data_IF_601846452220
#
_entry.id   IF_601846452220
#
_cell.length_a   1.000
_cell.length_b   1.000
_cell.length_c   1.000
_cell.angle_alpha   90.00
_cell.angle_beta   90.00
_cell.angle_gamma   90.00
#
_symmetry.space_group_name_H-M   'P 1'
#
loop_
_entity.id
_entity.type
_entity.pdbx_description
1 polymer ?
#
# COMPACT_ATOMS: atom_id res chain seq x y z
N UNK A 1 -22.00 102.76 -24.97
CA UNK A 1 -22.54 102.38 -23.63
C UNK A 1 -22.23 101.22 -22.85
N UNK A 2 -21.25 101.32 -21.70
CA UNK A 2 -21.81 101.08 -20.51
C UNK A 2 -23.37 100.15 -20.74
N UNK A 3 -22.48 98.93 -19.68
CA UNK A 3 -23.15 98.21 -18.78
C UNK A 3 -22.43 96.90 -17.94
N UNK A 4 -21.93 96.73 -16.79
CA UNK A 4 -21.19 96.23 -16.26
C UNK A 4 -21.52 94.91 -15.38
N UNK A 5 -20.32 94.48 -15.50
CA UNK A 5 -19.82 93.80 -13.67
C UNK A 5 -20.64 92.38 -13.67
N UNK A 6 -20.17 91.44 -13.26
CA UNK A 6 -20.33 90.54 -12.22
C UNK A 6 -19.68 89.30 -11.85
N UNK A 7 -19.03 89.40 -10.98
CA UNK A 7 -18.30 88.79 -10.03
C UNK A 7 -17.92 87.12 -10.48
N UNK A 8 -16.91 86.10 -9.86
CA UNK A 8 -15.90 86.08 -9.51
C UNK A 8 -15.85 84.17 -9.12
N UNK A 9 -14.35 83.70 -9.54
CA UNK A 9 -14.69 81.94 -8.80
C UNK A 9 -14.42 82.19 -7.49
N UNK A 10 -14.48 80.61 -6.74
CA UNK A 10 -13.59 80.05 -6.24
C UNK A 10 -14.52 79.11 -5.37
N UNK A 11 -13.29 77.75 -5.71
CA UNK A 11 -13.36 77.07 -4.53
C UNK A 11 -13.48 75.25 -4.52
N UNK A 12 -11.97 74.71 -4.54
CA UNK A 12 -11.79 73.77 -4.08
C UNK A 12 -12.44 72.64 -3.33
N UNK A 13 -13.60 71.84 -3.00
CA UNK A 13 -13.13 70.63 -1.57
C UNK A 13 -12.90 69.63 -1.97
N UNK A 14 -11.79 68.86 -1.74
CA UNK A 14 -11.44 67.54 -1.29
C UNK A 14 -12.18 67.00 -0.09
N UNK A 15 -12.99 66.36 0.09
CA UNK A 15 -13.29 65.59 1.34
C UNK A 15 -13.22 64.19 1.32
N UNK A 16 -12.61 64.03 1.95
CA UNK A 16 -12.40 62.28 2.31
C UNK A 16 -13.54 61.46 2.89
N UNK A 17 -13.75 60.31 2.55
CA UNK A 17 -14.40 59.45 2.60
C UNK A 17 -13.80 57.91 2.22
N UNK A 18 -13.10 57.53 3.83
CA UNK A 18 -12.62 55.72 3.90
C UNK A 18 -14.32 55.44 4.35
N UNK A 19 -14.64 54.49 4.21
CA UNK A 19 -16.09 54.18 4.48
C UNK A 19 -15.09 52.61 4.98
N UNK A 20 -14.96 52.15 5.81
CA UNK A 20 -14.85 50.58 6.42
C UNK A 20 -16.09 50.08 6.36
N UNK A 21 -16.58 49.39 5.84
CA UNK A 21 -17.85 48.50 6.16
C UNK A 21 -17.35 47.17 6.54
N UNK A 22 -17.33 46.89 7.89
CA UNK A 22 -17.25 45.39 8.46
C UNK A 22 -18.58 44.74 8.10
N UNK A 23 -18.37 44.03 7.26
CA UNK A 23 -19.55 42.72 7.07
C UNK A 23 -19.61 41.94 7.55
N UNK A 24 -19.66 41.72 9.28
CA UNK A 24 -20.01 40.80 10.05
C UNK A 24 -20.95 39.26 9.34
N UNK A 25 -20.65 39.03 8.26
CA UNK A 25 -21.51 37.84 8.34
C UNK A 25 -21.49 36.36 8.87
N UNK A 26 -22.28 36.21 10.12
CA UNK A 26 -22.51 35.24 10.95
C UNK A 26 -22.97 34.29 10.21
N UNK A 27 -23.10 32.72 9.44
CA UNK A 27 -23.77 32.33 8.80
C UNK A 27 -23.54 30.68 9.88
N UNK A 28 -24.16 30.77 10.85
CA UNK A 28 -24.28 29.34 11.80
C UNK A 28 -24.56 28.21 10.70
N UNK A 29 -24.28 26.88 11.49
CA UNK A 29 -24.09 25.79 11.20
C UNK A 29 -24.14 24.98 9.91
N UNK A 30 -23.83 23.93 10.12
CA UNK A 30 -23.18 22.75 10.75
C UNK A 30 -22.10 21.82 10.21
N UNK A 31 -21.13 21.32 10.84
CA UNK A 31 -20.29 20.39 10.91
C UNK A 31 -19.91 20.31 12.58
N UNK A 32 -20.57 19.00 13.05
CA UNK A 32 -20.60 18.84 14.38
C UNK A 32 -18.92 18.54 15.08
N UNK A 33 -18.52 18.73 15.85
CA UNK A 33 -17.23 18.94 16.69
C UNK A 33 -17.28 18.38 18.44
N UNK A 34 -17.04 17.32 18.43
CA UNK A 34 -16.19 16.55 19.67
C UNK A 34 -15.24 16.78 20.00
N UNK A 35 -14.63 17.11 21.18
CA UNK A 35 -13.29 17.33 21.66
C UNK A 35 -12.76 15.97 22.87
N UNK A 36 -11.64 15.93 22.61
CA UNK A 36 -11.46 14.87 24.25
C UNK A 36 -9.95 14.35 24.31
N UNK A 37 -9.40 14.74 25.06
CA UNK A 37 -8.06 14.98 25.55
C UNK A 37 -7.47 13.71 26.05
N UNK A 38 -5.63 14.11 25.51
CA UNK A 38 -4.77 13.03 25.96
C UNK A 38 -4.69 12.62 27.88
N UNK A 39 -4.24 11.58 28.33
CA UNK A 39 -3.27 10.86 28.67
C UNK A 39 -2.71 9.48 29.46
N UNK A 40 -1.74 9.15 29.96
CA UNK A 40 -0.40 8.59 29.46
C UNK A 40 -0.55 6.82 30.20
N UNK A 41 0.91 6.64 29.67
CA UNK A 41 1.85 5.16 30.39
C UNK A 41 1.44 3.97 30.32
N UNK A 42 2.20 3.01 29.92
CA UNK A 42 2.37 1.68 30.38
C UNK A 42 3.50 1.05 29.38
N UNK A 43 4.75 0.75 29.84
CA UNK A 43 5.88 0.64 29.31
C UNK A 43 6.07 -0.93 29.60
N UNK A 44 6.65 -2.20 28.97
CA UNK A 44 7.37 -3.67 28.57
C UNK A 44 7.49 -4.09 29.87
N UNK A 45 7.59 -5.37 29.92
CA UNK A 45 8.34 -6.55 30.16
C UNK A 45 8.51 -7.56 29.20
N UNK A 46 9.65 -8.34 28.94
CA UNK A 46 10.76 -8.42 29.75
C UNK A 46 10.61 -9.63 29.98
N UNK A 47 11.32 -10.91 28.50
CA UNK A 47 11.19 -12.35 28.91
C UNK A 47 12.55 -12.93 28.61
N UNK A 48 12.83 -13.61 30.13
CA UNK A 48 14.38 -14.25 30.35
C UNK A 48 14.28 -15.44 29.27
N UNK A 49 15.49 -16.01 29.15
CA UNK A 49 15.70 -17.29 28.45
C UNK A 49 15.96 -18.56 29.75
N UNK A 50 15.61 -19.74 29.70
CA UNK A 50 16.44 -21.06 30.04
C UNK A 50 17.03 -21.71 28.74
N UNK A 51 18.22 -21.90 28.86
CA UNK A 51 19.29 -22.90 29.91
C UNK A 51 19.68 -24.37 29.80
N UNK A 52 20.80 -24.68 28.98
CA UNK A 52 21.66 -25.46 28.85
C UNK A 52 21.19 -27.01 30.14
N UNK A 53 21.46 -28.04 29.51
CA UNK A 53 21.39 -29.51 29.52
C UNK A 53 22.30 -30.31 28.82
N UNK A 54 23.70 -30.97 29.53
CA UNK A 54 24.79 -31.78 29.11
C UNK A 54 24.16 -33.11 28.52
N UNK A 55 24.41 -33.88 27.60
CA UNK A 55 24.65 -35.60 27.74
C UNK A 55 24.85 -36.26 27.03
N UNK A 56 26.14 -36.75 26.65
CA UNK A 56 26.81 -38.07 25.59
C UNK A 56 26.25 -39.20 25.50
N UNK A 57 26.55 -40.03 24.34
CA UNK A 57 26.41 -41.72 23.76
C UNK A 57 27.39 -41.50 22.70
N UNK A 58 28.34 -42.03 22.72
CA UNK A 58 29.19 -42.79 21.46
C UNK A 58 28.41 -44.23 20.68
N UNK A 59 28.52 -44.81 19.61
CA UNK A 59 28.35 -45.65 19.30
C UNK A 59 28.95 -45.70 17.92
N UNK A 60 29.67 -47.33 17.40
CA UNK A 60 30.55 -47.08 16.01
C UNK A 60 30.01 -47.74 14.95
N UNK A 61 30.54 -47.84 13.61
CA UNK A 61 30.30 -48.93 12.74
C UNK A 61 29.88 -48.54 11.29
N UNK A 62 30.99 -48.30 10.48
CA UNK A 62 31.57 -49.12 8.99
C UNK A 62 30.76 -49.23 8.28
N UNK A 63 30.64 -48.72 6.92
CA UNK A 63 31.90 -48.75 6.29
C UNK A 63 30.94 -48.64 4.55
N UNK A 64 31.91 -47.94 3.32
CA UNK A 64 33.27 -48.02 2.77
C UNK A 64 33.17 -46.86 1.69
N UNK A 65 34.52 -46.49 1.15
CA UNK A 65 35.12 -45.61 1.00
C UNK A 65 34.69 -45.15 -0.68
N UNK A 66 34.59 -43.70 -1.31
CA UNK A 66 34.86 -43.48 -2.49
C UNK A 66 35.75 -41.84 -1.97
N UNK A 67 37.18 -42.04 -2.05
CA UNK A 67 37.73 -40.59 -1.69
C UNK A 67 38.00 -39.84 -2.78
N UNK A 68 37.35 -39.03 -3.13
CA UNK A 68 37.59 -37.67 -4.28
C UNK A 68 37.33 -36.39 -3.18
N UNK A 69 38.35 -35.78 -3.29
CA UNK A 69 39.19 -34.62 -3.12
C UNK A 69 38.15 -33.61 -2.63
N UNK A 70 38.24 -33.35 -0.68
CA UNK A 70 37.71 -31.79 -0.05
C UNK A 70 37.83 -30.93 -1.21
N UNK A 71 36.84 -30.85 -2.31
CA UNK A 71 36.61 -28.91 -1.96
C UNK A 71 35.22 -28.32 -0.92
N UNK A 72 35.27 -27.50 -0.50
CA UNK A 72 34.23 -27.04 0.71
C UNK A 72 33.17 -26.85 -0.44
N UNK A 73 32.13 -27.87 -0.39
CA UNK A 73 31.23 -27.28 -1.61
C UNK A 73 29.89 -26.66 -0.66
N UNK A 74 30.07 -25.60 -1.30
CA UNK A 74 28.68 -24.69 -1.21
C UNK A 74 27.64 -25.57 -1.28
N UNK A 75 26.87 -25.90 -0.73
CA UNK A 75 25.64 -26.79 -0.61
C UNK A 75 24.73 -25.75 -2.01
N UNK A 76 24.71 -26.51 -3.36
CA UNK A 76 24.35 -25.64 -4.53
C UNK A 76 23.47 -25.44 -4.84
N UNK A 77 22.67 -24.20 -5.00
CA UNK A 77 21.56 -23.72 -4.86
C UNK A 77 20.43 -24.96 -5.89
N UNK A 78 19.64 -25.02 -5.02
CA UNK A 78 18.95 -26.14 -5.91
C UNK A 78 17.75 -25.48 -7.12
N UNK A 79 17.78 -25.86 -8.00
CA UNK A 79 17.06 -25.29 -9.48
C UNK A 79 15.23 -25.08 -8.99
N UNK A 80 14.65 -23.99 -9.75
CA UNK A 80 13.10 -24.52 -9.16
C UNK A 80 12.56 -25.56 -10.11
N UNK A 81 13.09 -25.90 -11.50
CA UNK A 81 12.18 -26.22 -12.84
C UNK A 81 10.96 -25.78 -13.05
N UNK A 82 10.03 -26.58 -13.59
CA UNK A 82 9.05 -26.08 -13.33
C UNK A 82 7.96 -25.64 -12.36
N UNK A 83 7.47 -24.08 -12.38
CA UNK A 83 6.90 -23.50 -11.05
C UNK A 83 5.64 -24.04 -11.44
N UNK A 84 4.87 -24.02 -9.96
CA UNK A 84 3.31 -24.76 -10.17
C UNK A 84 2.92 -23.37 -9.21
N UNK A 85 1.47 -23.29 -9.29
CA UNK A 85 0.53 -22.79 -8.38
C UNK A 85 0.43 -23.25 -7.74
N UNK A 86 -0.32 -23.25 -6.02
CA UNK A 86 -0.82 -24.28 -5.16
C UNK A 86 -2.04 -23.58 -4.41
N UNK A 87 -3.12 -23.68 -4.57
CA UNK A 87 -4.26 -23.18 -4.02
C UNK A 87 -4.31 -23.37 -2.40
N UNK A 88 -3.59 -22.77 -1.05
CA UNK A 88 -3.23 -23.18 -0.47
C UNK A 88 -4.96 -22.15 0.64
N UNK A 89 -5.71 -23.41 1.25
CA UNK A 89 -6.69 -22.78 2.06
C UNK A 89 -6.64 -21.49 2.99
N UNK A 90 -5.16 -21.15 3.64
CA UNK A 90 -4.70 -20.50 4.41
C UNK A 90 -4.22 -19.25 4.29
N UNK A 91 -3.19 -19.32 2.61
CA UNK A 91 -2.62 -18.59 1.98
C UNK A 91 -2.87 -17.69 0.94
N UNK A 92 -3.92 -18.86 -0.08
CA UNK A 92 -4.36 -18.56 -1.03
C UNK A 92 -3.12 -19.13 -2.00
N UNK A 93 -3.39 -18.73 -3.34
CA UNK A 93 -2.33 -18.96 -4.44
C UNK A 93 -1.12 -18.91 -4.01
N UNK A 94 -0.56 -19.58 -4.04
CA UNK A 94 0.91 -19.72 -3.77
C UNK A 94 2.05 -20.12 -4.76
N UNK A 95 3.10 -19.47 -4.92
CA UNK A 95 4.16 -20.43 -5.79
C UNK A 95 4.86 -21.42 -5.27
N UNK A 96 5.25 -22.32 -5.76
CA UNK A 96 5.66 -23.73 -5.57
C UNK A 96 6.90 -23.91 -6.88
N UNK A 97 7.76 -24.91 -6.86
CA UNK A 97 9.11 -25.28 -7.22
C UNK A 97 8.48 -26.65 -7.79
N UNK A 98 9.00 -27.46 -8.83
CA UNK A 98 9.08 -28.82 -9.37
C UNK A 98 8.62 -29.66 -8.42
N UNK A 99 8.98 -29.93 -7.25
CA UNK A 99 9.10 -30.98 -6.57
C UNK A 99 7.95 -30.25 -5.56
N UNK A 100 7.28 -29.16 -5.61
CA UNK A 100 6.12 -28.56 -4.71
C UNK A 100 6.47 -28.43 -3.39
N UNK A 101 7.81 -27.45 -2.80
CA UNK A 101 7.90 -26.76 -2.29
C UNK A 101 7.33 -25.21 -2.34
N UNK A 102 7.20 -24.44 -1.16
CA UNK A 102 6.74 -23.58 -1.03
C UNK A 102 8.14 -21.86 -1.71
N UNK A 103 7.77 -21.45 -2.06
CA UNK A 103 8.70 -20.48 -2.37
C UNK A 103 8.26 -18.92 -1.38
N UNK A 104 9.48 -18.45 -1.04
CA UNK A 104 9.31 -17.41 -0.72
C UNK A 104 10.12 -15.92 -1.03
N UNK A 105 9.34 -15.01 -0.27
CA UNK A 105 10.42 -13.48 -0.58
C UNK A 105 10.57 -12.81 0.97
N UNK A 106 11.79 -11.70 0.83
CA UNK A 106 12.04 -11.45 2.24
C UNK A 106 11.62 -10.05 2.18
N UNK A 107 11.18 -9.29 2.91
CA UNK A 107 10.56 -7.96 3.23
C UNK A 107 11.57 -7.24 2.71
N UNK A 108 12.75 -7.60 3.25
CA UNK A 108 14.18 -6.37 3.31
C UNK A 108 14.94 -6.55 1.90
N UNK A 109 14.01 -7.44 1.05
CA UNK A 109 14.77 -7.42 -0.23
C UNK A 109 14.11 -6.07 -1.14
N UNK A 110 14.81 -5.67 -2.33
CA UNK A 110 13.97 -4.94 -3.33
C UNK A 110 13.87 -5.82 -4.62
N UNK A 111 12.52 -5.39 -5.22
CA UNK A 111 12.39 -5.98 -6.57
C UNK A 111 12.76 -4.84 -7.61
N UNK A 112 12.85 -3.36 -7.69
CA UNK A 112 13.49 -2.40 -8.48
C UNK A 112 14.22 -1.47 -8.00
N UNK A 113 16.09 -1.49 -8.27
CA UNK A 113 16.18 -2.86 -8.69
C UNK A 113 16.76 -4.10 -8.25
N UNK A 114 16.07 -5.59 -8.72
CA UNK A 114 16.38 -6.61 -7.99
C UNK A 114 17.27 -6.57 -6.97
N UNK A 115 17.32 -6.85 -5.33
CA UNK A 115 18.57 -7.50 -4.71
C UNK A 115 18.12 -7.88 -3.73
N UNK A 116 18.65 -9.55 -3.38
CA UNK A 116 18.89 -10.19 -2.10
C UNK A 116 19.89 -9.06 -1.13
N UNK A 117 19.34 -8.87 0.08
CA UNK A 117 19.53 -8.98 1.40
C UNK A 117 19.67 -9.72 2.21
N UNK A 118 19.51 -11.05 1.54
CA UNK A 118 19.76 -11.91 2.95
C UNK A 118 21.54 -12.13 2.44
N UNK A 119 22.22 -12.12 4.18
CA UNK A 119 23.59 -12.82 4.16
C UNK A 119 23.76 -14.27 4.00
N UNK A 120 24.84 -14.27 4.23
CA UNK A 120 25.64 -16.12 3.86
C UNK A 120 24.75 -16.53 5.49
N UNK A 121 24.30 -16.29 6.46
CA UNK A 121 24.09 -16.64 7.41
C UNK A 121 22.69 -16.65 7.06
N UNK A 122 22.00 -15.77 6.74
CA UNK A 122 19.99 -16.08 6.40
C UNK A 122 20.18 -17.22 5.52
N UNK A 123 21.20 -17.25 4.53
CA UNK A 123 21.25 -18.20 3.71
C UNK A 123 21.13 -19.91 4.22
N UNK A 124 21.71 -20.25 5.29
CA UNK A 124 21.75 -21.06 5.91
C UNK A 124 19.98 -21.87 6.32
N UNK A 125 19.34 -20.81 6.71
CA UNK A 125 17.75 -20.94 6.82
C UNK A 125 16.65 -20.49 5.43
N UNK A 126 17.52 -19.63 4.70
CA UNK A 126 16.84 -19.23 3.69
C UNK A 126 17.60 -19.14 2.43
N UNK A 127 17.51 -21.12 2.23
CA UNK A 127 18.49 -20.87 0.57
C UNK A 127 17.91 -20.48 -0.49
N UNK A 128 18.42 -19.53 -1.25
CA UNK A 128 18.14 -19.17 -2.52
C UNK A 128 17.74 -20.18 -3.62
N UNK A 129 16.56 -19.63 -4.46
CA UNK A 129 16.31 -20.84 -5.24
C UNK A 129 16.84 -20.48 -6.42
N UNK A 130 17.70 -21.37 -7.68
CA UNK A 130 18.65 -20.98 -8.35
C UNK A 130 17.59 -20.72 -9.87
N UNK A 131 18.02 -19.94 -10.75
CA UNK A 131 17.18 -19.59 -11.57
C UNK A 131 17.36 -20.56 -13.03
N UNK A 132 18.50 -21.15 -12.85
CA UNK A 132 18.72 -21.80 -13.57
C UNK A 132 17.91 -22.94 -13.82
N UNK A 133 16.97 -23.25 -15.41
CA UNK A 133 16.15 -23.95 -15.51
C UNK A 133 14.86 -23.95 -14.74
N UNK A 134 14.38 -22.67 -14.51
CA UNK A 134 13.50 -21.90 -14.17
C UNK A 134 12.70 -21.87 -14.96
N UNK A 135 11.27 -22.12 -14.82
CA UNK A 135 10.15 -22.12 -16.12
C UNK A 135 8.75 -21.48 -15.54
N UNK A 136 8.26 -20.75 -16.12
CA UNK A 136 6.82 -19.95 -15.08
C UNK A 136 5.60 -20.95 -15.09
N UNK A 137 4.44 -20.90 -14.14
CA UNK A 137 3.94 -21.75 -13.74
C UNK A 137 2.89 -22.02 -15.04
N UNK A 138 2.13 -22.54 -15.28
CA UNK A 138 1.25 -22.70 -16.51
C UNK A 138 -0.36 -21.25 -15.91
N UNK A 139 -0.49 -20.34 -16.97
CA UNK A 139 -1.20 -18.98 -16.60
C UNK A 139 -0.18 -18.25 -16.08
N UNK A 140 0.76 -18.26 -15.88
CA UNK A 140 1.57 -16.97 -15.05
C UNK A 140 2.53 -16.72 -15.96
N UNK A 141 2.43 -15.35 -16.47
CA UNK A 141 3.41 -14.54 -17.55
C UNK A 141 4.92 -14.80 -17.26
N UNK A 142 5.37 -15.41 -17.96
CA UNK A 142 6.89 -15.76 -18.63
C UNK A 142 7.52 -14.96 -18.36
N UNK A 143 7.33 -13.28 -18.42
CA UNK A 143 8.24 -12.22 -18.24
C UNK A 143 8.55 -11.56 -17.06
N UNK A 144 8.01 -12.07 -16.16
CA UNK A 144 8.01 -11.82 -14.41
C UNK A 144 9.22 -12.84 -13.76
N UNK A 145 9.12 -14.15 -14.25
CA UNK A 145 10.69 -14.45 -14.53
C UNK A 145 12.34 -13.61 -14.79
N UNK A 146 12.70 -13.53 -13.54
CA UNK A 146 14.32 -12.77 -13.89
C UNK A 146 15.17 -13.63 -12.75
N UNK A 147 16.49 -13.08 -12.50
CA UNK A 147 17.14 -13.30 -12.09
C UNK A 147 18.14 -11.95 -10.96
N UNK A 148 18.92 -12.37 -9.97
CA UNK A 148 19.87 -11.67 -9.61
C UNK A 148 21.02 -12.26 -8.51
N UNK A 149 22.26 -11.61 -8.48
CA UNK A 149 23.54 -12.36 -8.34
C UNK A 149 23.06 -12.18 -6.75
N UNK A 150 23.12 -13.19 -5.87
CA UNK A 150 22.88 -13.63 -4.59
C UNK A 150 24.29 -13.58 -3.92
N UNK A 151 24.12 -13.06 -2.44
CA UNK A 151 25.51 -12.66 -1.53
C UNK A 151 26.45 -14.30 -2.30
N UNK A 152 25.84 -14.84 -1.84
CA UNK A 152 27.20 -16.30 -2.36
C UNK A 152 27.68 -16.45 -3.55
N UNK A 153 27.29 -15.91 -4.56
CA UNK A 153 27.36 -16.26 -6.25
C UNK A 153 26.23 -16.76 -6.89
N UNK A 154 25.31 -17.25 -6.59
CA UNK A 154 24.28 -17.65 -7.31
C UNK A 154 23.30 -16.82 -8.10
N UNK A 155 22.95 -17.38 -8.96
CA UNK A 155 22.34 -16.50 -10.10
C UNK A 155 20.74 -17.08 -9.28
N UNK A 156 20.37 -16.05 -8.39
CA UNK A 156 18.85 -16.43 -8.08
C UNK A 156 17.98 -16.16 -8.56
N UNK A 157 16.86 -16.93 -8.78
CA UNK A 157 14.97 -16.68 -8.97
C UNK A 157 15.13 -15.57 -8.96
N UNK A 158 14.78 -14.53 -9.52
CA UNK A 158 13.55 -13.42 -9.32
C UNK A 158 11.94 -13.97 -10.10
N UNK A 159 10.76 -13.04 -9.24
CA UNK A 159 9.48 -13.39 -9.96
C UNK A 159 9.18 -11.76 -9.61
N UNK A 160 8.37 -11.04 -10.64
CA UNK A 160 8.38 -9.57 -10.58
C UNK A 160 9.02 -8.74 -10.01
N UNK A 161 10.75 -8.84 -9.77
CA UNK A 161 12.22 -8.87 -9.89
C UNK A 161 12.03 -8.63 -8.15
N UNK A 162 11.33 -9.33 -7.17
CA UNK A 162 11.35 -10.25 -5.73
C UNK A 162 12.29 -11.25 -6.04
N UNK A 163 13.40 -11.60 -5.01
CA UNK A 163 14.26 -12.71 -4.88
C UNK A 163 13.07 -14.16 -4.39
N UNK A 164 13.47 -14.89 -5.12
CA UNK A 164 12.84 -16.26 -4.21
C UNK A 164 13.60 -17.02 -3.50
N UNK A 165 13.08 -17.72 -2.55
CA UNK A 165 14.23 -18.64 -1.06
C UNK A 165 13.22 -19.93 -1.47
N UNK A 166 14.01 -20.81 -0.53
CA UNK A 166 13.17 -21.57 -0.05
C UNK A 166 13.42 -21.67 1.62
N UNK A 167 12.74 -22.69 2.19
CA UNK A 167 13.00 -22.34 3.83
C UNK A 167 13.70 -23.90 4.10
N UNK A 168 14.12 -23.66 4.77
CA UNK A 168 15.51 -24.87 5.35
C UNK A 168 14.17 -26.01 5.98
N UNK A 169 13.39 -25.65 6.81
CA UNK A 169 12.72 -26.16 7.64
C UNK A 169 11.13 -26.70 7.11
N UNK A 170 10.70 -26.77 6.10
CA UNK A 170 10.01 -27.32 4.92
C UNK A 170 10.68 -28.63 4.83
N UNK A 171 9.49 -29.45 5.15
CA UNK A 171 10.65 -30.85 5.09
C UNK A 171 9.74 -31.54 3.60
N UNK A 172 9.03 -31.29 3.51
CA UNK A 172 7.85 -31.54 2.49
C UNK A 172 6.59 -30.93 1.70
N UNK A 173 6.49 -31.41 0.49
CA UNK A 173 5.94 -30.55 -0.76
C UNK A 173 4.65 -29.87 0.04
N UNK A 174 4.26 -28.72 0.35
CA UNK A 174 2.95 -27.69 0.37
C UNK A 174 3.14 -27.78 1.86
N UNK A 175 4.48 -27.99 3.07
CA UNK A 175 4.92 -26.88 3.85
C UNK A 175 5.05 -25.48 3.47
N UNK A 176 4.83 -24.95 4.26
CA UNK A 176 4.87 -23.21 4.07
C UNK A 176 4.98 -22.81 5.61
N UNK A 177 6.26 -23.32 6.46
CA UNK A 177 6.45 -22.98 7.69
C UNK A 177 6.76 -21.66 7.66
N UNK A 178 7.90 -21.08 6.47
CA UNK A 178 8.37 -20.00 6.57
C UNK A 178 6.97 -18.61 6.97
N UNK A 179 6.31 -18.87 6.48
CA UNK A 179 5.10 -18.04 6.35
C UNK A 179 5.36 -17.37 7.76
N UNK A 180 5.45 -16.02 7.79
CA UNK A 180 5.85 -14.87 8.64
C UNK A 180 6.62 -15.26 10.12
N UNK A 181 7.81 -15.76 9.36
CA UNK A 181 8.71 -15.83 10.50
C UNK A 181 9.52 -14.44 10.51
N UNK A 182 9.60 -14.15 11.55
CA UNK A 182 10.32 -12.67 11.90
C UNK A 182 9.76 -11.75 11.61
N UNK A 183 8.10 -12.12 11.14
CA UNK A 183 7.65 -10.94 10.42
C UNK A 183 7.65 -10.04 8.75
N UNK A 184 8.82 -10.88 8.72
CA UNK A 184 9.82 -9.97 7.31
C UNK A 184 9.35 -11.23 6.11
N UNK A 185 9.10 -12.55 6.46
CA UNK A 185 9.42 -13.96 4.96
C UNK A 185 7.93 -14.28 5.03
N UNK A 186 7.45 -14.19 3.98
CA UNK A 186 6.35 -14.54 3.24
C UNK A 186 6.05 -15.13 2.40
N UNK A 187 5.24 -16.44 1.86
CA UNK A 187 5.14 -17.56 0.97
C UNK A 187 4.81 -16.16 -0.30
N UNK A 188 5.50 -16.88 -1.38
CA UNK A 188 5.10 -16.12 -2.61
C UNK A 188 3.88 -16.20 -3.51
N UNK A 189 3.51 -15.19 -3.83
CA UNK A 189 2.14 -15.58 -4.98
C UNK A 189 2.64 -15.52 -6.61
N UNK A 190 2.16 -15.92 -7.70
CA UNK A 190 2.38 -15.84 -8.83
C UNK A 190 2.99 -14.43 -9.49
N UNK A 191 2.93 -13.32 -9.17
CA UNK A 191 3.14 -12.21 -8.92
C UNK A 191 4.48 -11.18 -8.40
N UNK A 192 5.09 -12.50 -7.30
CA UNK A 192 6.33 -12.37 -6.87
C UNK A 192 6.07 -11.76 -5.27
N UNK A 193 4.34 -10.97 -4.86
CA UNK A 193 3.87 -10.50 -4.28
C UNK A 193 3.84 -11.08 -3.10
N UNK A 194 3.22 -11.27 -1.59
CA UNK A 194 2.88 -11.71 -0.27
C UNK A 194 1.92 -12.90 -0.89
N UNK A 195 1.93 -13.93 -0.88
CA UNK A 195 0.86 -15.00 -0.91
C UNK A 195 -0.36 -14.48 0.16
N UNK A 196 -1.48 -14.33 0.04
CA UNK A 196 -2.59 -14.00 0.62
C UNK A 196 -3.80 -14.91 0.25
N UNK A 197 -4.89 -15.56 1.01
CA UNK A 197 -6.02 -16.25 0.45
C UNK A 197 -6.84 -15.58 0.02
N UNK A 198 -6.95 -15.68 -1.44
CA UNK A 198 -7.51 -15.29 -2.42
C UNK A 198 -8.90 -15.60 -2.03
N UNK A 199 -9.81 -13.90 -2.25
CA UNK A 199 -11.49 -13.72 -2.59
C UNK A 199 -11.27 -14.08 -4.03
N UNK A 200 -11.20 -15.13 -4.64
CA UNK A 200 -11.79 -15.89 -5.28
C UNK A 200 -11.44 -14.78 -6.99
N UNK A 201 -10.49 -14.98 -7.79
CA UNK A 201 -10.15 -14.53 -8.87
C UNK A 201 -10.93 -14.97 -10.35
N UNK A 202 -11.00 -13.89 -11.19
CA UNK A 202 -11.13 -14.11 -12.03
C UNK A 202 -9.92 -13.12 -13.31
N UNK A 203 -9.83 -13.94 -14.40
CA UNK A 203 -8.69 -13.64 -15.49
C UNK A 203 -9.08 -12.79 -16.29
N UNK A 204 -7.90 -12.06 -17.14
CA UNK A 204 -6.85 -12.15 -17.79
C UNK A 204 -6.45 -10.83 -18.44
N UNK A 205 -4.96 -10.79 -18.39
CA UNK A 205 -4.15 -10.49 -20.16
C UNK A 205 -3.43 -9.42 -19.79
N UNK A 206 -2.13 -9.11 -20.32
CA UNK A 206 -1.00 -8.47 -20.06
C UNK A 206 -0.60 -7.74 -21.15
N UNK A 207 0.29 -6.60 -20.46
CA UNK A 207 1.05 -5.49 -21.58
C UNK A 207 1.96 -4.66 -20.48
N UNK A 208 3.01 -4.30 -20.65
CA UNK A 208 4.73 -4.21 -20.02
C UNK A 208 4.48 -2.35 -19.43
N UNK A 209 5.41 -2.49 -18.44
CA UNK A 209 5.51 -1.18 -17.39
C UNK A 209 6.18 -0.30 -18.06
N UNK A 210 5.47 1.02 -17.99
CA UNK A 210 6.81 2.30 -17.87
C UNK A 210 5.72 3.27 -16.87
N UNK A 211 6.82 4.08 -16.18
CA UNK A 211 6.00 4.82 -15.07
C UNK A 211 4.45 5.56 -15.76
N UNK A 212 3.47 5.41 -14.74
CA UNK A 212 2.15 6.27 -14.85
C UNK A 212 1.79 6.85 -14.05
N UNK A 213 2.12 8.45 -14.18
CA UNK A 213 1.62 9.13 -13.33
C UNK A 213 0.60 9.46 -13.09
N UNK A 214 -0.08 10.13 -12.34
CA UNK A 214 -1.38 10.18 -11.92
C UNK A 214 -2.53 10.49 -12.91
N UNK A 215 -3.60 9.96 -13.46
CA UNK A 215 -4.36 10.27 -14.18
C UNK A 215 -5.61 8.83 -13.83
N UNK A 216 -6.58 9.73 -12.50
CA UNK A 216 -7.77 8.45 -12.11
C UNK A 216 -8.76 9.13 -12.71
N UNK A 217 -8.95 9.70 -14.03
CA UNK A 217 -10.37 10.50 -14.35
C UNK A 217 -11.69 9.50 -14.10
N UNK A 218 -12.46 10.06 -13.86
CA UNK A 218 -13.52 9.42 -12.84
C UNK A 218 -13.42 9.22 -11.41
N UNK A 219 -14.56 10.14 -11.11
CA UNK A 219 -15.89 9.63 -9.73
C UNK A 219 -16.85 9.25 -10.22
N UNK A 220 -17.32 7.77 -9.67
CA UNK A 220 -18.85 7.56 -9.68
C UNK A 220 -18.59 6.61 -7.66
N UNK A 221 -20.42 6.29 -7.86
CA UNK A 221 -21.17 5.77 -6.69
C UNK A 221 -21.12 4.30 -7.19
N UNK A 222 -20.79 3.09 -5.97
CA UNK A 222 -21.25 2.14 -5.86
C UNK A 222 -22.24 1.55 -4.93
N UNK A 223 -23.01 0.78 -4.89
CA UNK A 223 -23.87 0.40 -3.65
C UNK A 223 -23.25 -0.88 -3.29
N UNK A 224 -22.48 -1.01 -2.06
CA UNK A 224 -21.80 -1.61 -1.00
C UNK A 224 -22.54 -2.58 -0.26
N UNK A 225 -22.62 -3.92 -0.38
CA UNK A 225 -23.75 -4.82 0.36
C UNK A 225 -23.87 -4.30 1.85
N UNK A 226 -22.47 -3.79 2.55
CA UNK A 226 -22.21 -3.48 4.05
C UNK A 226 -22.40 -1.91 4.29
N UNK A 227 -22.00 -1.02 3.26
CA UNK A 227 -21.67 0.32 3.52
C UNK A 227 -22.92 0.90 3.00
N UNK A 228 -23.44 0.82 2.21
CA UNK A 228 -24.30 1.07 1.37
C UNK A 228 -23.64 1.77 -0.01
N UNK A 229 -24.17 2.99 -0.32
CA UNK A 229 -23.51 3.82 -1.55
C UNK A 229 -22.49 4.58 -0.76
N UNK A 230 -21.55 4.02 -1.77
CA UNK A 230 -20.06 4.68 -1.28
C UNK A 230 -19.32 5.18 -2.83
N UNK A 231 -18.08 6.10 -2.78
CA UNK A 231 -17.58 6.46 -4.08
C UNK A 231 -16.68 5.54 -3.99
N UNK A 232 -16.46 5.41 -4.94
CA UNK A 232 -15.21 4.89 -5.64
C UNK A 232 -14.68 5.56 -7.11
N UNK A 233 -13.44 5.46 -7.38
CA UNK A 233 -12.92 5.77 -8.69
C UNK A 233 -13.30 5.29 -9.92
N UNK A 234 -12.71 5.56 -10.79
CA UNK A 234 -12.86 5.19 -12.37
C UNK A 234 -12.49 3.51 -11.90
N UNK A 235 -11.20 3.38 -11.72
CA UNK A 235 -11.10 1.86 -11.64
C UNK A 235 -12.15 1.25 -10.49
N UNK A 236 -12.98 1.55 -9.99
CA UNK A 236 -13.73 0.66 -8.85
C UNK A 236 -12.89 0.71 -7.62
N UNK A 237 -11.79 1.31 -7.25
CA UNK A 237 -11.72 1.27 -5.90
C UNK A 237 -12.16 2.23 -4.83
N UNK A 238 -12.39 2.14 -3.91
CA UNK A 238 -13.28 2.44 -3.00
C UNK A 238 -12.03 3.55 -2.39
N UNK A 239 -13.53 5.11 -2.27
CA UNK A 239 -12.54 6.10 -2.20
C UNK A 239 -12.81 6.66 -0.73
N UNK A 240 -12.30 6.88 0.20
CA UNK A 240 -11.69 7.15 2.08
C UNK A 240 -12.12 8.72 2.39
N UNK A 241 -11.95 8.97 3.22
CA UNK A 241 -11.74 10.15 3.99
C UNK A 241 -11.43 10.01 5.34
N UNK A 242 -10.42 10.57 5.47
CA UNK A 242 -10.06 10.30 7.56
C UNK A 242 -10.60 11.46 8.44
N UNK A 243 -10.99 10.81 9.12
CA UNK A 243 -11.44 11.77 10.21
C UNK A 243 -11.09 12.75 10.96
N UNK A 244 -9.61 12.62 11.34
CA UNK A 244 -8.57 13.83 11.60
C UNK A 244 -8.63 15.24 10.59
N UNK A 245 -8.46 14.95 9.34
CA UNK A 245 -9.14 16.19 8.53
C UNK A 245 -10.18 17.18 8.83
N UNK A 246 -9.94 18.47 8.21
CA UNK A 246 -10.89 19.62 8.56
C UNK A 246 -11.40 19.86 7.04
N UNK A 247 -13.00 19.95 7.08
CA UNK A 247 -13.55 20.40 5.98
C UNK A 247 -13.42 22.06 5.63
N UNK A 248 -13.13 22.54 6.97
CA UNK A 248 -12.68 24.02 7.14
C UNK A 248 -12.34 24.45 8.02
N UNK A 249 -11.20 25.91 7.99
CA UNK A 249 -10.32 25.46 6.72
C UNK A 249 -10.44 23.81 6.31
N UNK A 250 -9.90 23.99 4.70
CA UNK A 250 -9.85 22.96 4.50
C UNK A 250 -8.43 22.23 4.88
N UNK A 251 -8.32 21.01 5.73
CA UNK A 251 -6.45 20.82 5.94
C UNK A 251 -6.59 19.40 5.82
N UNK A 252 -5.83 18.52 5.12
CA UNK A 252 -5.33 17.19 5.18
C UNK A 252 -4.35 16.75 6.26
N UNK A 253 -4.10 16.30 7.52
CA UNK A 253 -3.40 15.68 8.41
C UNK A 253 -2.29 14.65 7.44
N UNK A 254 -3.02 13.78 6.21
CA UNK A 254 -2.63 12.44 5.85
C UNK A 254 -1.13 13.39 4.75
N UNK A 255 0.05 13.93 4.97
CA UNK A 255 1.17 13.78 4.17
C UNK A 255 2.13 12.73 4.71
N UNK A 256 3.25 13.23 3.51
CA UNK A 256 4.42 12.40 3.42
C UNK A 256 3.89 10.33 3.40
N UNK A 257 4.41 10.13 4.82
CA UNK A 257 4.39 8.59 4.84
C UNK A 257 3.12 7.84 4.86
N UNK A 258 1.93 8.81 5.09
CA UNK A 258 0.67 8.78 5.39
C UNK A 258 0.10 8.67 4.33
N UNK A 259 0.76 9.58 3.31
CA UNK A 259 0.13 9.78 2.04
C UNK A 259 0.57 8.20 0.77
N UNK A 260 1.66 8.08 1.66
CA UNK A 260 1.71 6.32 0.54
C UNK A 260 1.03 5.41 0.98
N UNK A 261 0.50 5.13 1.93
CA UNK A 261 -0.71 4.35 2.43
C UNK A 261 -1.60 4.75 1.81
N UNK A 262 -2.24 6.29 1.83
CA UNK A 262 -3.37 6.53 1.37
C UNK A 262 -3.11 7.91 0.52
N UNK A 263 -2.75 7.40 -0.91
CA UNK A 263 -2.54 8.43 -1.73
C UNK A 263 -4.10 8.72 -1.73
N UNK A 264 -3.45 10.62 -2.01
CA UNK A 264 -4.81 11.67 -2.01
C UNK A 264 -4.59 11.47 -3.83
N UNK A 265 -6.52 11.09 -3.58
CA UNK A 265 -7.26 11.37 -5.18
C UNK A 265 -6.79 12.63 -5.30
N UNK A 266 -6.83 12.50 -6.72
CA UNK A 266 -6.21 13.29 -7.93
C UNK A 266 -7.62 14.67 -8.01
N UNK A 267 -7.24 15.65 -8.75
CA UNK A 267 -8.27 16.47 -8.99
C UNK A 267 -9.02 15.27 -10.24
N UNK A 268 -10.79 15.68 -10.05
CA UNK A 268 -11.20 15.10 -11.32
C UNK A 268 -12.38 16.14 -11.57
N UNK A 269 -12.06 16.59 -13.00
CA UNK A 269 -13.19 17.22 -13.48
C UNK A 269 -14.69 17.15 -13.18
N UNK A 270 -15.46 17.76 -12.51
CA UNK A 270 -17.19 17.88 -12.47
C UNK A 270 -18.04 17.10 -13.43
N UNK A 271 -17.92 16.90 -14.67
CA UNK A 271 -18.45 16.80 -15.96
C UNK A 271 -18.08 14.57 -16.03
N UNK A 272 -16.56 14.55 -15.37
CA UNK A 272 -16.33 13.14 -14.93
C UNK A 272 -16.60 12.47 -13.66
N UNK A 273 -17.76 12.56 -13.53
CA UNK A 273 -18.22 12.00 -12.29
C UNK A 273 -19.95 11.88 -12.37
N UNK A 274 -20.02 10.56 -11.52
CA UNK A 274 -21.51 9.70 -11.53
C UNK A 274 -22.33 9.60 -10.50
N UNK A 275 -23.08 10.31 -10.21
CA UNK A 275 -23.94 9.81 -8.44
C UNK A 275 -23.45 10.69 -7.54
N UNK A 276 -22.19 11.69 -7.82
CA UNK A 276 -21.51 12.52 -7.10
C UNK A 276 -22.49 13.98 -6.23
N UNK A 277 -22.55 14.25 -5.17
CA UNK A 277 -22.97 15.63 -4.93
C UNK A 277 -21.79 16.41 -5.44
N UNK A 278 -21.96 17.43 -5.49
CA UNK A 278 -21.41 18.95 -6.30
C UNK A 278 -21.22 19.35 -5.04
N UNK A 279 -22.19 19.56 -3.74
CA UNK A 279 -22.04 20.59 -2.87
C UNK A 279 -20.37 20.26 -2.13
N UNK A 280 -19.52 21.45 -2.07
CA UNK A 280 -17.85 21.44 -1.81
C UNK A 280 -17.48 20.31 -2.70
N UNK A 281 -17.42 20.57 -3.49
CA UNK A 281 -16.80 19.37 -4.52
C UNK A 281 -16.02 20.33 -5.45
N UNK A 282 -14.28 20.54 -4.95
CA UNK A 282 -13.56 21.35 -5.50
C UNK A 282 -12.02 20.73 -5.26
N UNK A 283 -10.96 21.48 -6.01
CA UNK A 283 -9.74 20.48 -5.93
C UNK A 283 -9.17 22.25 -4.51
N UNK A 284 -8.41 20.98 -3.66
CA UNK A 284 -7.63 21.62 -2.50
C UNK A 284 -6.68 21.37 -3.39
N UNK A 285 -5.62 22.88 -2.61
CA UNK A 285 -4.30 22.77 -2.61
C UNK A 285 -3.53 22.41 -1.39
N UNK A 286 -2.50 21.42 -1.24
CA UNK A 286 -1.74 20.62 -0.11
C UNK A 286 -0.81 21.81 -0.15
N UNK A 287 -0.39 21.37 1.41
CA UNK A 287 0.99 22.22 1.72
C UNK A 287 1.72 21.38 1.07
N UNK A 288 2.35 20.39 0.79
CA UNK A 288 3.09 19.58 0.34
C UNK A 288 3.29 19.64 -1.35
N UNK A 289 2.80 20.57 -1.87
CA UNK A 289 2.83 21.25 -3.15
C UNK A 289 1.69 20.32 -4.61
N UNK A 290 1.05 18.86 -3.89
CA UNK A 290 0.03 18.47 -4.38
C UNK A 290 -1.32 19.32 -4.64
N UNK A 291 -1.95 18.52 -5.21
CA UNK A 291 -3.48 18.73 -4.89
C UNK A 291 -4.73 17.73 -5.09
N UNK A 292 -5.74 18.08 -3.84
CA UNK A 292 -6.71 16.87 -3.89
C UNK A 292 -7.64 16.67 -4.27
N UNK A 293 -8.37 15.95 -4.52
CA UNK A 293 -10.32 16.31 -4.49
C UNK A 293 -11.05 16.13 -3.42
N UNK A 294 -11.69 17.09 -3.64
CA UNK A 294 -12.51 16.76 -2.37
C UNK A 294 -14.10 16.84 -2.51
N UNK A 295 -14.91 16.60 -1.25
CA UNK A 295 -16.48 16.45 -1.59
C UNK A 295 -16.79 16.86 -0.37
N UNK A 296 -18.12 17.70 -0.30
CA UNK A 296 -18.45 18.68 1.01
C UNK A 296 -16.70 19.22 1.78
N UNK A 297 -16.22 19.60 0.58
CA UNK A 297 -14.96 20.02 0.94
C UNK A 297 -14.07 19.07 2.13
N UNK A 298 -14.45 17.92 2.19
CA UNK A 298 -13.45 16.71 3.04
C UNK A 298 -12.36 16.48 1.68
N UNK A 299 -10.99 16.38 2.35
CA UNK A 299 -10.39 15.42 1.58
C UNK A 299 -10.11 13.86 1.21
N UNK A 300 -10.61 13.79 0.00
CA UNK A 300 -10.23 12.22 -0.28
C UNK A 300 -9.25 11.76 -0.88
N UNK A 301 -9.25 10.25 -0.16
CA UNK A 301 -8.32 9.55 -0.84
C UNK A 301 -8.35 8.35 -0.97
N UNK A 302 -7.29 7.37 -1.87
CA UNK A 302 -7.65 6.04 -2.45
C UNK A 302 -6.87 5.10 -0.99
N UNK A 303 -6.79 3.95 -0.93
CA UNK A 303 -5.98 3.03 0.02
C UNK A 303 -5.05 2.34 -0.74
N UNK A 304 -3.27 2.13 -0.05
CA UNK A 304 -2.86 1.43 -0.80
C UNK A 304 -2.94 -0.02 -0.79
N UNK A 305 -3.67 -0.53 0.38
CA UNK A 305 -4.01 -2.03 1.21
C UNK A 305 -5.43 -2.26 0.11
N UNK A 306 -6.39 -1.23 -0.41
CA UNK A 306 -7.10 -2.12 -1.60
C UNK A 306 -6.68 -2.45 -2.94
N UNK A 307 -6.53 -3.55 -3.03
CA UNK A 307 -5.94 -3.91 -4.44
C UNK A 307 -6.45 -4.22 -5.85
N UNK A 308 -8.45 -4.64 -5.50
CA UNK A 308 -8.65 -4.70 -6.52
C UNK A 308 -10.58 -4.04 -6.61
N UNK A 309 -11.08 -3.64 -7.83
CA UNK A 309 -12.76 -3.20 -7.52
C UNK A 309 -13.30 -3.96 -6.60
N UNK A 310 -13.93 -2.96 -5.73
CA UNK A 310 -14.83 -3.54 -4.40
C UNK A 310 -14.22 -3.71 -2.89
N UNK A 311 -12.81 -3.67 -2.94
CA UNK A 311 -12.09 -4.01 -1.76
C UNK A 311 -12.26 -2.41 -1.35
N UNK A 312 -13.27 -2.68 0.21
CA UNK A 312 -13.12 -1.99 1.36
C UNK A 312 -12.53 -2.03 2.55
N UNK A 313 -10.72 -2.26 2.10
CA UNK A 313 -10.42 -2.50 3.38
C UNK A 313 -9.36 -1.94 4.03
N UNK A 314 -9.51 -0.58 3.42
CA UNK A 314 -9.48 0.94 4.52
C UNK A 314 -10.47 1.03 5.52
N UNK A 315 -11.75 0.15 5.23
CA UNK A 315 -12.74 1.03 6.40
C UNK A 315 -12.21 0.72 7.41
N UNK A 316 -12.36 1.56 8.43
CA UNK A 316 -12.09 1.61 9.79
C UNK A 316 -10.67 1.36 10.41
N UNK A 317 -9.72 1.39 9.43
CA UNK A 317 -8.48 1.27 9.55
C UNK A 317 -7.85 2.38 10.50
N UNK A 318 -7.69 2.32 11.77
CA UNK A 318 -7.09 2.82 12.93
C UNK A 318 -8.52 3.67 13.45
N UNK A 319 -9.60 3.16 13.19
CA UNK A 319 -10.93 3.94 13.68
C UNK A 319 -11.37 5.10 13.09
N UNK A 320 -10.36 5.36 12.47
CA UNK A 320 -10.18 7.05 11.44
C UNK A 320 -10.37 7.08 10.38
N UNK A 321 -10.46 5.90 9.53
CA UNK A 321 -10.49 6.05 8.10
C UNK A 321 -12.06 5.53 7.62
N UNK A 322 -12.16 6.02 6.59
CA UNK A 322 -13.78 5.24 6.49
C UNK A 322 -14.08 5.78 4.55
N UNK A 323 -14.96 4.62 4.41
CA UNK A 323 -15.36 4.69 2.84
C UNK A 323 -16.47 6.21 2.87
N UNK A 324 -16.06 7.05 1.72
CA UNK A 324 -17.03 8.46 1.43
C UNK A 324 -18.52 7.94 0.85
N UNK A 325 -19.42 8.54 1.34
CA UNK A 325 -20.58 8.57 0.82
C UNK A 325 -20.65 9.73 -0.34
N UNK A 326 -21.63 9.86 -0.67
CA UNK A 326 -22.05 10.37 -2.61
C UNK A 326 -21.62 11.65 -1.75
N UNK A 327 -22.11 12.16 -0.65
CA UNK A 327 -22.45 13.40 -0.32
C UNK A 327 -20.81 13.74 0.81
N UNK A 328 -19.85 13.15 0.84
CA UNK A 328 -18.43 13.33 0.85
C UNK A 328 -18.49 12.90 2.88
N UNK A 329 -19.87 12.51 3.40
CA UNK A 329 -19.55 12.01 4.49
C UNK A 329 -18.96 10.76 5.09
N UNK A 330 -18.50 10.46 6.25
CA UNK A 330 -17.84 9.08 6.12
C UNK A 330 -18.41 8.08 6.82
N UNK A 331 -18.87 6.97 6.07
CA UNK A 331 -19.77 5.89 6.34
C UNK A 331 -19.27 5.35 7.28
N UNK A 332 -20.19 4.60 8.21
CA UNK A 332 -20.17 4.09 9.65
C UNK A 332 -19.43 4.66 10.23
N UNK A 333 -18.86 5.73 10.47
CA UNK A 333 -17.98 6.30 11.29
C UNK A 333 -19.02 6.38 12.86
N UNK A 334 -18.56 5.98 13.45
CA UNK A 334 -19.37 6.28 15.54
C UNK A 334 -19.58 7.83 15.63
N UNK A 335 -20.46 8.40 15.25
CA UNK A 335 -21.14 9.71 15.91
C UNK A 335 -20.12 9.91 17.41
N UNK A 336 -19.35 11.38 17.14
CA UNK A 336 -19.37 12.29 17.83
C UNK A 336 -20.55 12.64 18.47
#
# INVERSE_FOLDING_TARGET
MRHPSGRAPRAWRSASLVATAAALLALTTACGQEKGDQSPNGQNVGNQAPAKGDGYGAGDGYGDADEGAADGGKAKAKAAGQLAVWDSKKLGKVVTDSEGFTLYRFDKDTAQPPKSNCDAACLKAWPVVAADGAKAAPGVDASLLGEVTAADGTKQLTIDGWPMYRFAKDAKPGDAKGQGVGGTWYAAASDGKKAAPAAAETPEETAPPEAVPADPAGLSTRKDPKLGEIVVDKNGMTVYRFTKDSAWPIKSNCVGACAEKWPAVAPVDKADTKGIDKKGYMTYDRPDGGKQQTIDCWPLYTFAGDKKPGDTNGQGVGGTWFAASPDGKAVGAPKK
#
